data_IF_810916624611
#
_entry.id   IF_810916624611
#
_cell.length_a   1.000
_cell.length_b   1.000
_cell.length_c   1.000
_cell.angle_alpha   90.00
_cell.angle_beta   90.00
_cell.angle_gamma   90.00
#
_symmetry.space_group_name_H-M   'P 1'
#
loop_
_entity.id
_entity.type
_entity.pdbx_description
1 polymer ?
#
# COMPACT_ATOMS: atom_id res chain seq x y z
N UNK A 1 -9.62 -44.03 -15.49
CA UNK A 1 -8.00 -42.98 -15.62
C UNK A 1 -8.65 -41.40 -16.02
N UNK A 2 -9.44 -41.15 -15.95
CA UNK A 2 -9.98 -39.53 -15.80
C UNK A 2 -10.03 -39.18 -14.65
N UNK A 3 -10.09 -39.84 -13.51
CA UNK A 3 -11.07 -39.33 -11.62
C UNK A 3 -9.35 -39.02 -11.51
N UNK A 4 -8.41 -40.54 -11.86
CA UNK A 4 -6.83 -40.17 -10.98
C UNK A 4 -6.42 -39.02 -11.70
N UNK A 5 -6.47 -38.87 -13.13
CA UNK A 5 -5.81 -37.73 -14.08
C UNK A 5 -6.32 -36.29 -12.88
N UNK A 6 -7.00 -35.90 -12.60
CA UNK A 6 -8.08 -34.89 -12.38
C UNK A 6 -7.72 -35.01 -10.99
N UNK A 7 -7.45 -35.82 -9.89
CA UNK A 7 -6.79 -35.77 -8.63
C UNK A 7 -5.39 -35.00 -8.58
N UNK A 8 -4.64 -36.00 -9.93
CA UNK A 8 -3.26 -35.52 -9.74
C UNK A 8 -2.73 -34.32 -10.05
N UNK A 9 -3.62 -33.43 -10.86
CA UNK A 9 -3.79 -32.12 -11.72
C UNK A 9 -4.28 -30.88 -10.56
N UNK A 10 -5.18 -31.38 -9.77
CA UNK A 10 -5.39 -30.81 -8.11
C UNK A 10 -4.41 -30.52 -7.18
N UNK A 11 -3.80 -31.67 -7.38
CA UNK A 11 -2.48 -31.46 -6.06
C UNK A 11 -1.22 -30.81 -6.41
N UNK A 12 -0.99 -30.61 -7.51
CA UNK A 12 0.02 -29.65 -8.06
C UNK A 12 -0.74 -28.31 -8.19
N UNK A 13 -1.64 -28.24 -8.43
CA UNK A 13 -2.84 -26.68 -8.40
C UNK A 13 -3.06 -26.43 -7.38
N UNK A 14 -2.69 -27.26 -5.72
CA UNK A 14 -3.12 -26.98 -4.42
C UNK A 14 -1.54 -26.44 -4.12
N UNK A 15 -0.46 -26.97 -4.53
CA UNK A 15 1.12 -26.91 -4.00
C UNK A 15 1.13 -25.06 -4.86
N UNK A 16 0.72 -24.99 -6.21
CA UNK A 16 0.79 -23.49 -6.63
C UNK A 16 0.23 -22.77 -6.18
N UNK A 17 -1.49 -22.88 -5.51
CA UNK A 17 -1.85 -22.03 -4.98
C UNK A 17 -1.61 -21.66 -3.47
N UNK A 18 -0.61 -22.33 -2.82
CA UNK A 18 -0.29 -22.17 -1.54
C UNK A 18 0.72 -21.06 -1.68
N UNK A 19 1.55 -21.35 -3.10
CA UNK A 19 2.69 -19.89 -3.01
C UNK A 19 2.01 -19.08 -3.51
N UNK A 20 1.23 -18.90 -4.18
CA UNK A 20 0.46 -17.79 -4.65
C UNK A 20 0.12 -16.60 -3.49
N UNK A 21 -0.70 -17.63 -2.47
CA UNK A 21 -1.46 -16.88 -1.58
C UNK A 21 -0.43 -16.45 -0.82
N UNK A 22 0.40 -17.21 -0.83
CA UNK A 22 1.98 -16.28 0.35
C UNK A 22 2.17 -15.03 -0.25
N UNK A 23 2.56 -14.94 -2.00
CA UNK A 23 2.89 -13.95 -2.86
C UNK A 23 1.91 -12.40 -2.28
N UNK A 24 0.33 -13.32 -2.73
CA UNK A 24 -0.63 -12.42 -2.29
C UNK A 24 -0.92 -11.47 -1.21
N UNK A 25 -0.53 -12.64 -0.16
CA UNK A 25 -0.32 -11.61 1.44
C UNK A 25 0.65 -10.61 1.25
N UNK A 26 1.71 -10.85 1.00
CA UNK A 26 3.13 -10.34 0.45
C UNK A 26 3.00 -9.39 0.04
N UNK A 27 2.35 -9.18 -1.03
CA UNK A 27 1.72 -8.05 -2.21
C UNK A 27 0.91 -7.21 -1.30
N UNK A 28 0.14 -7.79 -0.83
CA UNK A 28 -0.99 -6.94 -0.19
C UNK A 28 -0.55 -6.13 1.12
N UNK A 29 0.30 -6.46 1.85
CA UNK A 29 0.95 -5.77 3.08
C UNK A 29 2.11 -5.02 2.42
N UNK A 30 3.14 -5.05 1.69
CA UNK A 30 3.76 -4.10 1.07
C UNK A 30 3.21 -3.01 0.56
N UNK A 31 2.13 -3.03 -0.13
CA UNK A 31 1.24 -2.00 -1.03
C UNK A 31 0.46 -1.31 0.22
N UNK A 32 -0.49 -1.57 1.54
CA UNK A 32 -0.74 -1.12 2.34
C UNK A 32 0.16 0.27 3.07
N UNK A 33 1.41 -0.78 3.62
CA UNK A 33 2.26 -0.14 4.19
C UNK A 33 3.13 1.66 3.25
N UNK A 34 2.89 0.78 1.95
CA UNK A 34 3.07 1.98 1.32
C UNK A 34 2.53 2.89 1.25
N UNK A 35 1.17 2.67 1.21
CA UNK A 35 -0.20 4.05 0.53
C UNK A 35 0.24 4.41 2.47
N UNK A 36 0.28 3.99 3.51
CA UNK A 36 0.11 4.34 4.71
C UNK A 36 1.60 5.51 4.82
N UNK A 37 2.42 5.40 4.15
CA UNK A 37 3.97 5.82 3.90
C UNK A 37 3.64 7.29 3.51
N UNK A 38 3.36 6.77 1.88
CA UNK A 38 3.12 8.41 1.43
C UNK A 38 2.11 9.09 1.75
N UNK A 39 1.25 8.39 2.03
CA UNK A 39 0.08 9.41 3.28
C UNK A 39 0.30 10.08 4.21
N UNK A 40 1.41 9.66 5.03
CA UNK A 40 2.36 10.03 5.95
C UNK A 40 2.71 11.32 5.50
N UNK A 41 4.00 10.97 4.61
CA UNK A 41 4.75 11.93 3.44
C UNK A 41 4.33 13.15 3.42
N UNK A 42 2.83 13.12 2.72
CA UNK A 42 1.61 14.12 2.32
C UNK A 42 1.40 14.97 3.59
N UNK A 43 1.26 14.34 4.86
CA UNK A 43 0.88 15.16 6.09
C UNK A 43 1.95 16.23 6.46
N UNK A 44 3.09 15.49 6.74
CA UNK A 44 4.55 16.37 6.92
C UNK A 44 4.67 17.44 6.22
N UNK A 45 4.15 17.41 5.09
CA UNK A 45 4.62 18.80 4.11
C UNK A 45 3.44 19.78 4.48
N UNK A 46 1.87 19.08 3.90
CA UNK A 46 0.85 19.32 3.96
C UNK A 46 0.00 20.44 5.13
N UNK A 47 0.72 20.10 5.79
CA UNK A 47 0.06 20.63 7.80
C UNK A 47 1.15 21.93 7.74
N UNK A 48 2.43 22.49 7.34
CA UNK A 48 3.12 23.05 7.58
C UNK A 48 2.78 24.12 6.85
N UNK A 49 2.24 23.76 5.06
CA UNK A 49 2.35 24.42 4.46
C UNK A 49 0.77 25.37 4.60
N UNK A 50 -0.12 24.64 5.01
CA UNK A 50 -1.36 25.44 5.87
C UNK A 50 -1.04 26.45 7.17
N UNK A 51 -0.20 25.93 8.02
CA UNK A 51 0.50 26.70 8.87
C UNK A 51 0.67 27.97 8.64
N UNK A 52 1.85 27.82 7.82
CA UNK A 52 2.51 28.72 7.07
C UNK A 52 1.63 30.26 6.56
N UNK A 53 0.52 29.17 5.57
CA UNK A 53 0.20 30.18 4.43
C UNK A 53 -0.97 30.89 5.45
N UNK A 54 -1.61 30.30 6.27
CA UNK A 54 -2.73 30.75 7.46
C UNK A 54 -1.99 31.76 8.00
N UNK A 55 -0.80 32.22 8.77
CA UNK A 55 0.12 33.42 9.40
C UNK A 55 0.03 34.39 8.33
N UNK A 56 0.61 33.83 7.15
CA UNK A 56 0.92 34.54 6.09
C UNK A 56 -0.22 35.57 5.81
N UNK A 57 -1.36 35.02 5.84
CA UNK A 57 -2.99 35.31 5.50
C UNK A 57 -3.23 36.45 6.48
N UNK A 58 -3.28 35.95 7.92
CA UNK A 58 -3.72 37.05 8.92
C UNK A 58 -2.61 37.88 9.00
N UNK A 59 -1.10 38.11 8.93
CA UNK A 59 0.04 38.97 9.06
C UNK A 59 -0.30 39.70 7.57
N UNK A 60 -0.78 39.40 6.71
CA UNK A 60 -0.99 40.19 5.21
C UNK A 60 -2.07 41.24 5.69
N UNK A 61 -2.93 40.80 6.04
CA UNK A 61 -4.02 41.98 6.95
C UNK A 61 -3.41 42.98 8.10
N UNK A 62 -2.88 42.29 8.76
CA UNK A 62 -2.02 43.29 9.63
C UNK A 62 -1.32 44.39 9.19
N UNK A 63 -0.44 44.11 8.03
CA UNK A 63 0.18 44.80 7.53
C UNK A 63 -0.25 46.51 7.11
N UNK A 64 -2.36 46.20 6.53
CA UNK A 64 -2.68 47.60 5.78
C UNK A 64 -2.72 48.27 7.50
N UNK A 65 -3.43 47.54 8.56
CA UNK A 65 -3.30 48.37 9.37
C UNK A 65 -2.09 48.83 10.65
N UNK A 66 -0.86 48.32 10.51
CA UNK A 66 -0.01 48.27 11.13
C UNK A 66 1.44 49.15 10.40
N UNK A 67 2.16 49.68 10.91
CA UNK A 67 3.56 49.62 10.31
C UNK A 67 4.18 48.70 11.03
N UNK A 68 5.00 47.65 10.13
CA UNK A 68 5.63 46.69 10.40
C UNK A 68 7.48 47.20 10.38
N UNK A 69 7.65 46.51 11.25
CA UNK A 69 9.28 46.67 11.46
C UNK A 69 10.18 45.72 9.78
N UNK A 70 10.77 46.48 9.50
CA UNK A 70 12.37 46.14 8.51
C UNK A 70 12.83 44.81 8.75
N UNK A 71 12.87 44.27 9.54
CA UNK A 71 13.02 43.25 9.95
C UNK A 71 12.03 41.93 10.14
N UNK A 72 10.55 42.28 10.75
CA UNK A 72 9.42 41.56 10.58
C UNK A 72 8.95 41.62 8.93
N UNK A 73 8.81 42.40 8.18
CA UNK A 73 9.12 42.31 6.60
C UNK A 73 10.31 41.32 5.67
N UNK A 74 11.45 40.96 6.52
CA UNK A 74 12.20 40.16 5.54
C UNK A 74 11.84 38.76 6.24
N UNK A 75 11.99 38.59 7.30
CA UNK A 75 11.32 37.57 8.06
C UNK A 75 9.39 37.05 6.97
N UNK A 76 8.45 37.58 6.63
CA UNK A 76 7.86 37.69 6.07
C UNK A 76 7.57 36.96 4.42
N UNK A 77 8.69 37.65 4.33
CA UNK A 77 8.56 37.63 2.68
C UNK A 77 9.91 35.94 2.41
N UNK A 78 10.34 35.65 3.46
CA UNK A 78 11.79 34.47 3.50
C UNK A 78 10.34 32.91 3.59
N UNK A 79 9.52 33.64 4.49
CA UNK A 79 8.02 32.59 4.82
C UNK A 79 8.16 32.78 3.87
N UNK A 80 6.99 33.68 2.82
CA UNK A 80 6.11 33.10 2.02
C UNK A 80 6.83 32.61 0.59
N UNK A 81 8.26 32.97 0.61
CA UNK A 81 9.38 31.77 -0.06
C UNK A 81 9.09 30.37 0.33
N UNK A 82 8.79 30.23 1.36
CA UNK A 82 9.12 28.87 1.53
C UNK A 82 7.84 27.87 1.39
N UNK A 83 6.64 28.99 1.88
CA UNK A 83 5.66 28.45 1.60
C UNK A 83 5.44 27.85 0.26
N UNK A 84 5.41 28.83 -0.62
CA UNK A 84 5.48 28.60 -2.31
C UNK A 84 6.03 27.59 -2.91
N UNK A 85 7.61 27.54 -2.07
CA UNK A 85 8.42 26.10 -2.47
C UNK A 85 7.88 24.88 -1.96
N UNK A 86 7.38 24.71 -0.72
CA UNK A 86 6.98 23.62 0.11
C UNK A 86 5.46 23.36 -0.99
N UNK A 87 4.70 24.17 -1.44
CA UNK A 87 2.90 24.24 -2.03
C UNK A 87 3.91 23.19 -3.54
N UNK A 88 4.90 24.29 -4.23
CA UNK A 88 5.40 23.50 -5.44
C UNK A 88 5.74 22.34 -5.05
N UNK A 89 6.60 21.69 -4.31
CA UNK A 89 7.10 20.43 -4.31
C UNK A 89 6.02 19.46 -3.88
N UNK A 90 4.63 19.55 -2.72
CA UNK A 90 3.83 19.43 -2.44
C UNK A 90 2.35 18.95 -4.04
N UNK A 91 2.81 19.45 -5.07
CA UNK A 91 2.10 19.26 -6.60
C UNK A 91 2.67 18.13 -7.11
N UNK A 92 4.12 18.53 -7.21
CA UNK A 92 4.90 17.82 -8.25
C UNK A 92 5.19 16.31 -7.41
N UNK A 93 5.02 15.87 -5.78
CA UNK A 93 5.25 14.72 -5.38
C UNK A 93 4.26 13.57 -5.73
N UNK A 94 3.08 14.22 -6.04
CA UNK A 94 1.60 13.73 -5.89
C UNK A 94 1.56 12.67 -5.16
N UNK A 95 1.98 12.60 -3.90
CA UNK A 95 1.94 12.01 -2.28
C UNK A 95 0.26 10.97 -2.37
N UNK A 96 -0.58 11.44 -2.34
CA UNK A 96 -1.97 10.97 -1.93
C UNK A 96 -2.31 10.57 -3.17
N UNK A 97 -2.37 10.98 -4.41
CA UNK A 97 -2.38 9.92 -5.57
C UNK A 97 -1.66 8.38 -5.54
N UNK A 98 -0.28 8.58 -4.93
CA UNK A 98 0.82 7.69 -4.78
C UNK A 98 0.11 6.70 -3.77
N UNK A 99 -0.23 7.29 -2.73
CA UNK A 99 -0.78 6.36 -1.47
C UNK A 99 -2.43 5.75 -1.94
N UNK A 100 -3.24 6.20 -3.06
CA UNK A 100 -4.24 6.03 -3.50
C UNK A 100 -4.03 4.47 -4.09
N UNK A 101 -3.04 5.00 -5.07
CA UNK A 101 -2.48 4.00 -6.05
C UNK A 101 -2.36 2.35 -5.27
N UNK A 102 -1.00 2.49 -4.14
CA UNK A 102 -0.93 1.35 -3.39
C UNK A 102 -2.13 0.42 -2.61
N UNK A 103 -2.87 1.41 -2.16
CA UNK A 103 -4.17 1.20 -1.11
C UNK A 103 -4.76 0.07 -2.38
N UNK A 104 -4.87 0.83 -3.72
CA UNK A 104 -6.27 -0.04 -4.65
C UNK A 104 -5.63 -1.28 -5.28
N UNK A 105 -4.06 -1.21 -5.27
CA UNK A 105 -3.11 -2.70 -5.53
C UNK A 105 -3.52 -3.43 -4.52
N UNK A 106 -3.04 -3.02 -3.29
CA UNK A 106 -3.10 -3.97 -2.12
C UNK A 106 -4.47 -4.32 -1.47
N UNK A 107 -5.67 -3.73 -1.86
CA UNK A 107 -7.32 -4.11 -1.92
C UNK A 107 -7.34 -5.23 -3.18
N UNK A 108 -6.28 -5.19 -4.53
CA UNK A 108 -6.63 -6.33 -5.29
C UNK A 108 -6.08 -7.45 -4.90
N UNK A 109 -4.62 -7.31 -4.18
CA UNK A 109 -3.80 -8.42 -3.73
C UNK A 109 -4.83 -9.02 -2.71
N UNK A 110 -5.58 -8.20 -1.95
CA UNK A 110 -6.10 -8.94 -1.08
C UNK A 110 -7.82 -9.70 -1.76
N UNK A 111 -8.45 -9.31 -2.38
CA UNK A 111 -9.44 -10.14 -3.65
C UNK A 111 -8.75 -11.41 -4.04
N UNK A 112 -7.70 -11.73 -4.61
CA UNK A 112 -6.93 -12.51 -5.14
C UNK A 112 -6.58 -13.96 -3.72
N UNK A 113 -6.22 -13.26 -2.68
CA UNK A 113 -5.79 -13.74 -1.19
C UNK A 113 -7.22 -14.51 -1.19
N UNK A 114 -8.69 -13.94 -1.01
CA UNK A 114 -9.28 -14.28 -0.28
C UNK A 114 -10.51 -14.98 -1.70
N UNK A 115 -9.66 -15.11 -2.53
CA UNK A 115 -10.30 -16.15 -4.24
C UNK A 115 -9.58 -17.64 -3.47
N UNK A 116 -8.16 -17.64 -3.98
CA UNK A 116 -7.65 -18.54 -3.41
C UNK A 116 -8.01 -19.20 -2.10
N UNK A 117 -8.43 -18.46 -0.86
CA UNK A 117 -8.47 -19.19 0.53
C UNK A 117 -9.95 -19.95 0.11
N UNK A 118 -11.13 -18.77 -0.59
CA UNK A 118 -11.96 -19.56 -0.95
C UNK A 118 -11.94 -21.00 -1.67
N UNK A 119 -11.40 -20.98 -2.63
CA UNK A 119 -10.86 -22.54 -3.65
C UNK A 119 -10.40 -23.55 -2.59
N UNK A 120 -9.45 -22.97 -1.99
CA UNK A 120 -9.05 -24.23 -1.35
C UNK A 120 -9.66 -24.78 -0.18
N UNK A 121 -10.89 -23.84 0.62
CA UNK A 121 -11.60 -23.98 1.60
C UNK A 121 -12.44 -24.91 0.96
N UNK A 122 -12.96 -24.93 -0.27
CA UNK A 122 -13.76 -25.86 -0.98
C UNK A 122 -13.40 -27.22 -0.93
N UNK A 123 -13.95 -28.57 -0.82
CA UNK A 123 -13.85 -29.52 -1.28
C UNK A 123 -13.58 -29.92 -2.61
N UNK A 124 -12.43 -31.28 -3.07
CA UNK A 124 -12.02 -30.86 -4.48
C UNK A 124 -13.29 -31.12 -5.82
N UNK A 125 -14.27 -32.00 -5.00
CA UNK A 125 -15.33 -32.67 -6.10
C UNK A 125 -16.28 -31.24 -6.15
N UNK A 126 -16.56 -30.24 -5.72
CA UNK A 126 -16.95 -29.14 -6.17
C UNK A 126 -16.33 -27.92 -6.77
N UNK A 127 -15.29 -28.04 -6.72
CA UNK A 127 -14.13 -26.86 -7.16
C UNK A 127 -14.11 -26.97 -8.79
N UNK A 128 -14.55 -27.92 -9.60
CA UNK A 128 -14.59 -27.61 -11.38
C UNK A 128 -13.13 -28.23 -11.86
N UNK A 129 -12.74 -27.86 -12.93
CA UNK A 129 -11.42 -28.15 -13.40
C UNK A 129 -9.92 -27.07 -12.78
N UNK A 130 -9.38 -27.61 -12.52
CA UNK A 130 -8.00 -27.00 -12.00
C UNK A 130 -7.12 -26.63 -12.94
N UNK A 131 -7.38 -26.83 -14.45
CA UNK A 131 -6.49 -25.59 -15.38
C UNK A 131 -7.49 -24.92 -15.07
N UNK A 132 -8.44 -24.23 -15.36
CA UNK A 132 -9.33 -22.90 -15.33
C UNK A 132 -9.31 -22.30 -14.41
N UNK A 133 -9.13 -22.84 -12.87
CA UNK A 133 -9.02 -22.26 -12.10
C UNK A 133 -7.55 -21.51 -11.75
N UNK A 134 -6.85 -22.16 -12.29
CA UNK A 134 -5.51 -21.93 -11.89
C UNK A 134 -4.88 -20.73 -13.45
N UNK A 135 -5.55 -20.80 -14.40
CA UNK A 135 -5.51 -19.87 -15.46
C UNK A 135 -6.43 -18.42 -14.89
N UNK A 136 -7.60 -18.37 -14.29
CA UNK A 136 -8.10 -17.52 -13.98
C UNK A 136 -7.43 -16.52 -13.07
N UNK A 137 -6.69 -17.45 -12.01
CA UNK A 137 -6.23 -16.73 -11.14
C UNK A 137 -4.69 -16.61 -11.20
N UNK A 138 -4.01 -17.18 -12.08
CA UNK A 138 -2.89 -16.68 -13.44
C UNK A 138 -3.11 -15.01 -13.74
N UNK A 139 -4.28 -14.97 -14.59
CA UNK A 139 -4.53 -13.75 -15.51
C UNK A 139 -5.02 -12.61 -14.34
N UNK A 140 -5.76 -12.93 -13.24
CA UNK A 140 -5.45 -11.43 -12.07
C UNK A 140 -4.49 -10.90 -11.89
N UNK A 141 -3.29 -12.46 -11.20
CA UNK A 141 -1.83 -11.82 -10.82
C UNK A 141 -0.99 -11.06 -11.35
N UNK A 142 -1.14 -11.67 -13.00
CA UNK A 142 -0.75 -10.89 -13.94
C UNK A 142 -0.65 -9.65 -14.12
N UNK A 143 -2.23 -9.12 -14.52
CA UNK A 143 -2.97 -8.11 -14.20
C UNK A 143 -2.34 -7.33 -13.19
N UNK A 144 -2.98 -7.73 -11.87
CA UNK A 144 -2.52 -6.92 -10.81
C UNK A 144 -0.37 -6.44 -10.73
N UNK A 145 0.25 -7.75 -10.87
CA UNK A 145 1.73 -6.99 -11.22
C UNK A 145 1.93 -6.47 -12.61
N UNK A 146 1.19 -6.10 -13.52
CA UNK A 146 1.15 -5.19 -14.79
C UNK A 146 0.84 -4.16 -13.92
N UNK A 147 0.04 -4.03 -13.54
CA UNK A 147 -0.48 -2.38 -13.01
C UNK A 147 0.68 -1.78 -11.96
N UNK A 148 1.29 -2.73 -11.17
CA UNK A 148 2.34 -2.20 -9.82
C UNK A 148 3.57 -1.45 -10.27
N UNK A 149 3.22 -0.31 -9.98
CA UNK A 149 4.38 0.30 -9.79
C UNK A 149 5.67 -0.55 -8.72
N UNK A 150 6.92 -0.23 -8.86
CA UNK A 150 7.89 -0.92 -8.05
C UNK A 150 8.02 -0.35 -6.69
N UNK A 151 7.48 -1.49 -5.57
CA UNK A 151 7.66 -0.82 -4.12
C UNK A 151 9.18 -0.53 -4.11
N UNK A 152 9.46 0.66 -3.15
CA UNK A 152 10.83 1.15 -2.86
C UNK A 152 11.21 -0.31 -1.97
N UNK A 153 12.64 -0.41 -2.41
CA UNK A 153 13.18 -1.26 -1.53
C UNK A 153 13.47 -1.59 0.04
N UNK A 154 13.02 -0.53 0.67
CA UNK A 154 12.93 0.13 2.06
C UNK A 154 12.09 -0.53 2.70
N UNK A 155 10.85 -0.52 1.60
CA UNK A 155 9.34 -1.20 2.38
C UNK A 155 9.37 -2.04 1.82
N UNK A 156 9.95 -3.25 1.19
CA UNK A 156 10.34 -4.26 0.90
C UNK A 156 10.64 -5.40 1.60
N UNK A 157 12.09 -4.85 2.31
CA UNK A 157 12.82 -5.56 3.24
C UNK A 157 12.05 -5.31 4.54
N UNK A 158 11.57 -4.29 4.99
CA UNK A 158 11.26 -3.89 6.27
C UNK A 158 9.42 -4.86 6.24
N UNK A 159 8.92 -5.39 5.17
CA UNK A 159 7.76 -5.92 5.12
C UNK A 159 7.82 -7.24 5.49
N UNK A 160 9.57 -7.77 4.52
CA UNK A 160 9.73 -9.14 4.64
C UNK A 160 10.06 -10.11 5.76
N UNK A 161 11.05 -9.02 6.48
CA UNK A 161 11.20 -9.14 7.71
C UNK A 161 10.26 -9.61 9.07
N UNK A 162 9.05 -8.50 8.89
CA UNK A 162 7.77 -8.42 9.61
C UNK A 162 7.01 -9.76 9.47
N UNK A 163 6.88 -10.34 8.36
CA UNK A 163 6.20 -11.60 7.77
C UNK A 163 6.91 -12.66 8.36
N UNK A 164 8.28 -12.49 7.91
CA UNK A 164 9.15 -13.38 8.28
C UNK A 164 9.03 -14.02 10.04
N UNK A 165 9.14 -12.56 10.86
CA UNK A 165 8.89 -12.73 12.20
C UNK A 165 7.28 -12.96 12.45
N UNK A 166 6.37 -12.58 11.75
CA UNK A 166 5.34 -12.97 12.33
C UNK A 166 4.88 -14.40 11.78
N UNK A 167 5.37 -15.53 10.64
CA UNK A 167 5.17 -16.52 10.44
C UNK A 167 6.33 -17.08 11.23
N UNK A 168 7.34 -17.20 11.57
CA UNK A 168 7.96 -17.53 12.58
C UNK A 168 7.35 -17.23 14.29
N UNK A 169 6.67 -16.49 14.86
CA UNK A 169 6.21 -16.29 16.09
C UNK A 169 4.87 -17.23 15.75
N UNK A 170 4.01 -17.63 14.76
CA UNK A 170 2.98 -18.64 14.22
C UNK A 170 3.41 -20.17 14.30
N UNK A 171 4.36 -20.02 14.04
CA UNK A 171 5.48 -21.54 14.10
C UNK A 171 5.32 -22.23 15.64
N UNK A 172 6.04 -20.71 16.42
CA UNK A 172 6.57 -21.54 17.47
C UNK A 172 5.27 -21.63 18.59
N UNK A 173 4.67 -20.28 18.60
CA UNK A 173 3.63 -19.88 19.83
C UNK A 173 2.50 -19.81 18.49
N UNK A 174 1.55 -20.56 18.42
CA UNK A 174 0.03 -20.19 17.38
C UNK A 174 -1.03 -19.52 18.10
N UNK A 175 -0.98 -19.32 19.72
CA UNK A 175 -1.77 -18.72 20.48
C UNK A 175 -1.58 -17.21 20.61
N UNK A 176 -0.53 -17.28 20.49
CA UNK A 176 0.20 -15.69 20.68
C UNK A 176 -0.56 -13.91 19.94
N UNK A 177 -1.24 -14.66 18.53
CA UNK A 177 -1.60 -13.65 17.77
C UNK A 177 -3.19 -13.36 18.17
N UNK A 178 -3.71 -11.55 18.14
CA UNK A 178 -4.83 -11.44 17.79
C UNK A 178 -5.53 -12.25 17.17
N UNK A 179 -6.84 -13.13 17.84
CA UNK A 179 -7.89 -13.73 16.96
C UNK A 179 -8.33 -12.90 16.40
N UNK A 180 -9.09 -12.84 15.20
CA UNK A 180 -9.87 -12.10 13.99
C UNK A 180 -10.72 -11.42 14.57
#
# INVERSE_FOLDING_TARGET
MGESVSQEDWDKAEDLLRVWLRRAREGQHMHHEAGKYFRRAHYTIAIPVVVITTVLGTATFATITSKLSATTKIWFGALTLLAAALAALQLHLRYLERAEKHKSIGANYGKIRRDIETLLALTRTTRGDAKEAIATLKADLDRISSEGDAVSRRIYNKTLERLAARDRTKRDNPESLPQP
#
